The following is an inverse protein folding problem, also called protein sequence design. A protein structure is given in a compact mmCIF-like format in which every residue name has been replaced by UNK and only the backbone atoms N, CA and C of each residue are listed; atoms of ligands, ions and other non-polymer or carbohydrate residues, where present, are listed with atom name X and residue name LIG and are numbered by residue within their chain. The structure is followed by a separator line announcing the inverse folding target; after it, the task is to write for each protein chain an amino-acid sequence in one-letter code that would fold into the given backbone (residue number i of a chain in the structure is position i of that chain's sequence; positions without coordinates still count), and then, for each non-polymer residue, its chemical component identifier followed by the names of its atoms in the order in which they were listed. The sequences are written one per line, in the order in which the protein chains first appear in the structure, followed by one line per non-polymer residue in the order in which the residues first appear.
data_IF_608692175862
#
_entry.id   IF_608692175862
#
_cell.length_a   1.000
_cell.length_b   1.000
_cell.length_c   1.000
_cell.angle_alpha   90.00
_cell.angle_beta   90.00
_cell.angle_gamma   90.00
#
_symmetry.space_group_name_H-M   'P 1'
#
loop_
_entity.id
_entity.type
_entity.pdbx_description
1 polymer ?
#
# COMPACT_ATOMS: atom_id res chain seq x y z
N UNK A 1 33.62 -6.77 1.45
CA UNK A 1 31.93 -7.85 1.34
C UNK A 1 31.57 -7.45 2.38
N UNK A 2 32.20 -6.97 3.76
CA UNK A 2 31.86 -6.35 4.92
C UNK A 2 30.28 -5.15 4.65
N UNK A 3 30.42 -4.25 3.63
CA UNK A 3 29.79 -3.56 3.39
C UNK A 3 28.85 -3.75 2.75
N UNK A 4 29.14 -4.89 1.26
CA UNK A 4 28.08 -4.99 0.80
C UNK A 4 26.91 -6.02 1.65
N UNK A 5 27.58 -7.36 2.53
CA UNK A 5 26.47 -7.64 3.57
C UNK A 5 25.65 -6.91 4.27
N UNK A 6 26.48 -5.16 4.89
CA UNK A 6 25.55 -4.66 6.05
C UNK A 6 25.03 -3.77 4.82
N UNK A 7 24.95 -3.70 3.62
CA UNK A 7 24.06 -2.88 2.98
C UNK A 7 22.72 -3.53 2.27
N UNK A 8 23.08 -4.90 2.16
CA UNK A 8 21.83 -5.84 1.50
C UNK A 8 21.12 -5.49 2.89
N UNK A 9 21.34 -6.24 3.81
CA UNK A 9 20.68 -6.19 5.61
C UNK A 9 20.11 -4.85 5.95
N UNK A 10 20.41 -3.48 5.62
CA UNK A 10 19.80 -2.33 5.54
C UNK A 10 18.92 -2.21 4.50
N UNK A 11 19.24 -2.44 3.21
CA UNK A 11 17.92 -2.39 2.40
C UNK A 11 16.55 -3.53 3.02
N UNK A 12 16.99 -4.89 3.20
CA UNK A 12 16.15 -5.45 3.95
C UNK A 12 15.26 -4.64 4.77
N UNK A 13 15.73 -3.93 5.79
CA UNK A 13 14.82 -3.63 6.72
C UNK A 13 14.40 -2.48 6.34
N UNK A 14 14.68 -1.66 5.25
CA UNK A 14 14.29 -0.48 4.71
C UNK A 14 12.71 -1.33 4.03
N UNK A 15 13.08 -2.02 3.34
CA UNK A 15 12.02 -3.11 2.61
C UNK A 15 10.59 -3.47 3.53
N UNK A 16 11.21 -3.73 4.58
CA UNK A 16 10.63 -4.48 5.75
C UNK A 16 9.18 -3.49 6.57
N UNK A 17 9.95 -2.07 6.43
CA UNK A 17 9.47 -1.11 7.27
C UNK A 17 8.85 -0.15 6.00
N UNK A 18 9.19 -0.24 4.82
CA UNK A 18 7.45 0.01 3.50
C UNK A 18 6.98 -1.12 3.93
N UNK A 19 6.62 -2.29 3.74
CA UNK A 19 5.79 -3.28 4.04
C UNK A 19 4.83 -2.69 5.00
N UNK A 20 5.27 -2.46 6.06
CA UNK A 20 4.39 -2.13 7.63
C UNK A 20 3.65 -0.55 7.46
N UNK A 21 4.23 0.21 6.55
CA UNK A 21 3.62 1.68 6.00
C UNK A 21 2.46 1.16 5.46
N UNK A 22 2.76 0.58 3.91
CA UNK A 22 2.05 0.55 3.18
C UNK A 22 0.53 -0.41 3.73
N UNK A 23 0.87 -1.49 4.68
CA UNK A 23 -0.34 -2.05 5.56
C UNK A 23 -1.01 -1.32 6.35
N UNK A 24 -0.60 -0.16 6.98
CA UNK A 24 -0.99 1.04 7.50
C UNK A 24 -2.05 1.82 6.31
N UNK A 25 -1.56 2.20 5.51
CA UNK A 25 -1.88 2.56 4.30
C UNK A 25 -3.47 2.54 3.56
N UNK A 26 -3.50 0.78 3.34
CA UNK A 26 -4.36 -0.11 3.05
C UNK A 26 -5.63 0.10 4.28
N UNK A 27 -5.31 -0.28 5.35
CA UNK A 27 -6.34 0.17 6.49
C UNK A 27 -6.84 1.48 6.38
N UNK A 28 -6.23 2.51 6.05
CA UNK A 28 -6.98 4.07 5.91
C UNK A 28 -7.82 4.15 4.79
N UNK A 29 -7.16 3.38 3.77
CA UNK A 29 -8.26 3.37 2.69
C UNK A 29 -9.42 2.80 2.43
N UNK A 30 -9.08 1.79 3.18
CA UNK A 30 -10.47 0.69 3.47
C UNK A 30 -11.40 1.82 4.26
N UNK A 31 -10.71 2.20 4.90
CA UNK A 31 -11.90 2.97 6.10
C UNK A 31 -12.16 4.44 5.61
N UNK A 32 -11.58 4.84 4.46
CA UNK A 32 -12.20 6.37 3.48
C UNK A 32 -13.24 5.40 2.87
N UNK A 33 -13.16 3.94 2.21
CA UNK A 33 -13.90 3.46 1.36
C UNK A 33 -15.56 3.48 1.89
N UNK A 34 -15.27 2.59 3.34
CA UNK A 34 -16.25 2.39 4.20
C UNK A 34 -16.97 4.05 4.84
N UNK A 35 -16.50 4.74 5.15
CA UNK A 35 -16.78 6.38 4.86
C UNK A 35 -17.75 6.53 3.91
N UNK A 36 -17.05 6.57 2.42
CA UNK A 36 -17.50 7.14 1.05
C UNK A 36 -18.81 6.47 1.01
N UNK A 37 -19.03 5.02 1.29
CA UNK A 37 -20.25 4.38 0.59
C UNK A 37 -21.44 4.34 2.49
N UNK A 38 -20.89 4.86 3.65
CA UNK A 38 -21.86 5.29 4.24
C UNK A 38 -22.43 6.24 3.62
N UNK A 39 -21.60 7.66 3.67
CA UNK A 39 -21.92 8.81 3.25
C UNK A 39 -22.76 8.80 1.57
N UNK A 40 -22.58 8.08 1.02
CA UNK A 40 -23.55 7.68 -0.39
C UNK A 40 -24.88 7.31 0.07
N UNK A 41 -24.82 6.36 1.33
CA UNK A 41 -25.98 5.52 1.43
C UNK A 41 -26.99 7.03 2.33
N UNK A 42 -26.17 7.75 3.12
CA UNK A 42 -26.80 8.90 3.93
C UNK A 42 -27.60 10.32 3.14
N UNK A 43 -26.76 10.37 1.51
CA UNK A 43 -27.12 11.10 0.31
C UNK A 43 -28.51 10.12 -0.06
N UNK A 44 -28.77 9.13 -0.08
CA UNK A 44 -29.69 8.38 -0.96
C UNK A 44 -30.68 8.79 0.21
N UNK A 45 -30.79 8.61 1.42
CA UNK A 45 -31.95 8.28 2.11
C UNK A 45 -32.31 10.11 2.49
N UNK A 46 -31.34 10.79 2.24
CA UNK A 46 -32.03 12.18 2.42
C UNK A 46 -32.76 12.85 0.90
N UNK A 47 -32.05 12.06 0.03
CA UNK A 47 -32.91 12.12 -1.52
C UNK A 47 -34.02 11.90 -1.38
N UNK A 48 -34.26 10.44 -0.83
CA UNK A 48 -35.58 10.08 -0.88
C UNK A 48 -36.44 11.15 -0.11
N UNK A 49 -35.83 11.32 1.33
CA UNK A 49 -37.00 12.11 2.40
C UNK A 49 -37.24 13.31 1.48
N UNK A 50 -36.21 14.00 0.95
CA UNK A 50 -36.28 15.51 0.00
C UNK A 50 -37.33 15.09 -1.05
N UNK A 51 -37.45 14.34 -1.66
CA UNK A 51 -38.63 13.81 -2.87
C UNK A 51 -40.06 13.84 -1.77
N UNK A 52 -39.84 13.41 -0.97
CA UNK A 52 -41.03 13.24 0.08
C UNK A 52 -41.82 14.27 0.62
N UNK A 53 -40.75 15.49 0.82
CA UNK A 53 -41.47 16.54 1.19
C UNK A 53 -41.58 17.62 -0.01
N UNK A 54 -41.51 17.13 -1.34
CA UNK A 54 -42.02 17.69 -2.41
C UNK A 54 -41.31 19.13 -2.64
N UNK A 55 -42.22 19.98 -2.56
CA UNK A 55 -41.76 21.41 -3.38
C UNK A 55 -40.63 22.32 -2.21
N UNK A 56 -40.94 22.04 -0.85
CA UNK A 56 -40.13 21.92 0.78
C UNK A 56 -38.90 21.54 0.24
N UNK A 57 -39.23 20.47 -0.30
CA UNK A 57 -37.42 19.32 -0.43
C UNK A 57 -36.61 19.65 -1.53
N UNK A 58 -37.01 20.75 -2.72
CA UNK A 58 -36.31 20.93 -4.00
C UNK A 58 -34.66 21.15 -3.00
N UNK A 59 -34.25 21.96 -2.48
CA UNK A 59 -33.09 22.40 -1.87
C UNK A 59 -32.09 21.90 -1.36
N UNK A 60 -32.97 20.73 -0.50
CA UNK A 60 -32.35 19.28 0.04
C UNK A 60 -31.84 18.50 -0.84
N UNK A 61 -32.88 18.22 -2.11
CA UNK A 61 -32.65 17.30 -2.94
C UNK A 61 -31.64 17.25 -3.83
N UNK A 62 -31.07 18.94 -4.12
CA UNK A 62 -30.18 19.65 -4.45
C UNK A 62 -28.71 19.29 -3.83
N UNK A 63 -28.77 19.08 -2.43
CA UNK A 63 -27.17 19.26 -1.55
C UNK A 63 -27.28 17.78 -1.17
N UNK A 64 -28.29 17.07 -1.26
CA UNK A 64 -28.33 15.45 -1.20
C UNK A 64 -27.75 14.51 -2.87
N UNK A 65 -28.07 14.88 -3.30
CA UNK A 65 -27.19 14.42 -5.37
C UNK A 65 -26.07 15.59 -4.92
N UNK A 66 -25.11 16.35 -4.80
CA UNK A 66 -23.94 16.67 -4.90
C UNK A 66 -23.14 15.69 -3.91
N UNK A 67 -23.42 15.76 -2.39
CA UNK A 67 -23.16 14.91 -1.34
C UNK A 67 -22.97 13.42 -1.86
N UNK A 68 -23.78 12.73 -2.81
CA UNK A 68 -23.53 11.42 -2.77
C UNK A 68 -22.92 11.49 -4.56
N UNK A 69 -22.79 12.60 -5.20
CA UNK A 69 -21.80 12.27 -6.41
C UNK A 69 -19.74 12.80 -5.63
N UNK A 70 -20.05 13.38 -4.26
CA UNK A 70 -19.00 13.26 -4.19
C UNK A 70 -18.41 12.40 -3.25
N UNK A 71 -19.49 11.52 -2.23
CA UNK A 71 -19.16 9.92 -1.91
C UNK A 71 -18.82 9.21 -2.62
N UNK A 72 -19.44 9.15 -4.34
CA UNK A 72 -19.18 8.22 -5.35
C UNK A 72 -17.70 8.55 -5.72
N UNK A 73 -17.32 9.87 -5.90
CA UNK A 73 -15.41 10.03 -6.25
C UNK A 73 -15.05 9.72 -5.19
N UNK A 74 -15.15 9.83 -4.31
CA UNK A 74 -14.30 9.17 -2.45
C UNK A 74 -14.30 7.73 -3.15
N UNK A 75 -15.12 6.93 -3.09
CA UNK A 75 -15.16 5.94 -3.44
C UNK A 75 -14.37 5.36 -4.21
N UNK A 76 -14.13 5.84 -5.44
CA UNK A 76 -13.57 5.70 -6.95
C UNK A 76 -11.89 5.77 -6.59
N UNK A 77 -12.02 7.15 -5.87
CA UNK A 77 -10.34 7.04 -5.46
C UNK A 77 -9.87 6.31 -4.58
N UNK A 78 -10.69 6.27 -3.36
CA UNK A 78 -9.98 5.20 -2.93
C UNK A 78 -9.80 3.67 -3.38
N UNK A 79 -10.48 3.40 -4.21
CA UNK A 79 -10.41 1.91 -5.58
C UNK A 79 -9.10 2.06 -5.76
N UNK A 80 -8.73 2.80 -6.54
CA UNK A 80 -7.09 3.84 -7.45
C UNK A 80 -6.40 3.34 -6.33
N UNK A 81 -6.26 4.44 -5.40
CA UNK A 81 -5.34 4.12 -3.99
C UNK A 81 -5.05 2.98 -3.31
N UNK A 82 -6.20 1.66 -3.60
CA UNK A 82 -5.72 0.47 -3.07
C UNK A 82 -5.45 -0.34 -3.85
N UNK A 83 -5.10 0.05 -5.00
CA UNK A 83 -4.55 -0.67 -6.46
C UNK A 83 -3.24 -0.21 -6.52
N UNK A 84 -2.73 0.94 -6.36
CA UNK A 84 -1.82 1.64 -6.48
C UNK A 84 -0.80 0.80 -4.86
N UNK A 85 -1.33 0.88 -3.94
CA UNK A 85 -1.18 -0.02 -2.32
C UNK A 85 -0.82 -1.28 -2.83
N UNK A 86 -1.38 -2.12 -3.40
CA UNK A 86 -1.35 -3.82 -3.54
C UNK A 86 0.22 -3.54 -4.90
N UNK A 87 -0.05 -2.91 -5.50
CA UNK A 87 1.06 -2.51 -6.42
C UNK A 87 2.25 -2.38 -5.78
N UNK A 88 2.42 -1.94 -5.27
CA UNK A 88 3.44 -1.10 -3.82
C UNK A 88 3.98 -2.43 -3.34
N UNK A 89 2.88 -3.74 -2.84
CA UNK A 89 3.11 -4.89 -1.73
C UNK A 89 3.51 -5.63 -2.75
N UNK A 90 3.33 -5.85 -4.23
CA UNK A 90 3.79 -6.39 -4.99
C UNK A 90 5.38 -6.12 -5.09
N UNK A 91 5.83 -5.34 -5.77
CA UNK A 91 7.01 -4.54 -5.91
C UNK A 91 8.33 -4.92 -5.16
N UNK A 92 7.53 -5.06 -3.38
CA UNK A 92 8.14 -4.87 -2.32
C UNK A 92 8.39 -6.78 -2.12
N UNK A 93 8.01 -7.26 -2.30
CA UNK A 93 8.06 -8.82 -2.14
C UNK A 93 9.09 -9.42 -3.03
N UNK A 94 8.76 -8.74 -4.68
CA UNK A 94 9.39 -9.11 -5.61
C UNK A 94 11.24 -8.46 -5.01
N UNK A 95 11.45 -6.82 -4.27
CA UNK A 95 12.54 -6.36 -3.99
C UNK A 95 13.36 -7.17 -2.95
N UNK A 96 12.18 -7.94 -1.31
CA UNK A 96 12.97 -8.95 -0.85
C UNK A 96 13.58 -9.90 -1.27
N UNK A 97 12.40 -10.80 -2.26
CA UNK A 97 13.29 -12.00 -3.48
C UNK A 97 14.54 -12.00 -3.48
N UNK A 98 14.56 -10.65 -4.47
CA UNK A 98 16.18 -10.27 -5.12
C UNK A 98 16.81 -9.74 -4.01
N UNK A 99 16.80 -8.95 -3.35
CA UNK A 99 17.30 -9.23 -1.93
C UNK A 99 18.34 -10.43 -0.98
N UNK A 100 17.30 -11.30 -1.15
CA UNK A 100 17.32 -13.01 -0.41
C UNK A 100 18.75 -13.28 -1.38
N UNK A 101 18.36 -13.36 -2.82
CA UNK A 101 19.45 -13.78 -3.53
C UNK A 101 20.94 -13.13 -3.37
N UNK A 102 20.57 -11.73 -3.63
CA UNK A 102 22.15 -11.31 -3.85
C UNK A 102 22.71 -11.68 -1.79
N UNK A 103 21.39 -11.58 -0.92
CA UNK A 103 22.30 -12.29 0.04
C UNK A 103 23.48 -13.54 0.02
N UNK A 104 22.38 -14.76 -0.56
CA UNK A 104 22.96 -15.77 -0.42
C UNK A 104 24.15 -16.11 -1.45
N UNK A 105 24.78 -15.05 -2.84
CA UNK A 105 25.37 -14.57 -3.52
C UNK A 105 26.55 -13.98 -2.66
N UNK A 106 26.41 -13.45 -2.09
CA UNK A 106 27.07 -12.70 -1.65
C UNK A 106 28.01 -13.41 -0.62
N UNK A 107 27.52 -14.79 0.76
CA UNK A 107 27.32 -15.89 1.26
C UNK A 107 28.69 -16.47 0.96
N UNK A 108 28.04 -16.69 -0.56
CA UNK A 108 28.96 -18.04 -1.34
C UNK A 108 30.06 -17.32 -1.58
N UNK A 109 30.61 -16.10 -2.10
CA UNK A 109 31.41 -15.17 -2.39
C UNK A 109 32.33 -15.16 -1.52
N UNK A 110 31.93 -14.95 -0.43
CA UNK A 110 32.51 -14.84 1.19
C UNK A 110 33.34 -16.32 1.17
N UNK A 111 32.32 -17.24 1.29
CA UNK A 111 33.12 -18.63 1.35
C UNK A 111 34.14 -19.01 0.50
N UNK A 112 34.07 -18.83 -0.63
CA UNK A 112 35.04 -19.33 -1.90
C UNK A 112 36.56 -18.15 -1.72
N UNK A 113 35.80 -17.04 -1.49
CA UNK A 113 37.18 -16.55 -0.62
C UNK A 113 38.38 -16.89 -0.11
N UNK A 114 37.74 -17.26 1.08
CA UNK A 114 38.32 -17.48 2.43
C UNK A 114 38.86 -19.15 2.11
N UNK A 115 38.22 -19.59 1.63
CA UNK A 115 39.12 -21.02 0.50
C UNK A 115 40.38 -20.79 0.18
N UNK A 116 39.98 -19.69 -0.91
CA UNK A 116 41.24 -19.46 -1.51
C UNK A 116 42.09 -18.75 -0.92
N UNK A 117 41.91 -17.72 0.41
CA UNK A 117 42.98 -17.67 1.60
C UNK A 117 43.55 -18.60 1.94
N UNK A 118 43.13 -19.73 2.63
CA UNK A 118 43.54 -20.59 3.04
C UNK A 118 43.95 -21.48 2.12
N UNK A 119 44.03 -21.76 1.35
CA UNK A 119 45.08 -22.38 0.09
C UNK A 119 46.28 -21.86 -0.05
N UNK A 120 46.05 -20.69 -0.49
CA UNK A 120 47.40 -19.77 -0.52
C UNK A 120 48.42 -19.75 0.72
N UNK A 121 47.77 -20.00 2.14
CA UNK A 121 48.13 -20.12 3.20
C UNK A 121 49.46 -21.19 3.45
N UNK A 122 48.65 -22.07 2.81
CA UNK A 122 49.34 -23.51 2.91
C UNK A 122 50.76 -24.00 1.64
N UNK A 123 51.03 -22.89 1.11
CA UNK A 123 52.46 -23.10 0.01
C UNK A 123 53.00 -22.20 0.45
#
# INVERSE_FOLDING_TARGET
MSTIESSVTTTDEVIRMLEGKSAQISQMVSAIHEIANQTNLLALNASIEAARAGEHGRGFAVVSTEVRKLAEQAGDSSDRIEELVEAMEQDMQQSLSAMSRVKDEVQEGLRLTRETEQNFSLI
#
